data_IF_501506780115
#
_entry.id   IF_501506780115
#
_cell.length_a   1.000
_cell.length_b   1.000
_cell.length_c   1.000
_cell.angle_alpha   90.00
_cell.angle_beta   90.00
_cell.angle_gamma   90.00
#
_symmetry.space_group_name_H-M   'P 1'
#
loop_
_entity.id
_entity.type
_entity.pdbx_description
1 polymer ?
#
# COMPACT_ATOMS: atom_id res chain seq x y z
N UNK A 1 21.66 -5.45 -26.75
CA UNK A 1 21.26 -5.76 -25.28
C UNK A 1 20.03 -6.07 -24.49
N UNK A 2 19.40 -7.58 -24.49
CA UNK A 2 18.13 -8.15 -24.83
C UNK A 2 18.19 -8.88 -23.33
N UNK A 3 18.71 -8.70 -22.79
CA UNK A 3 18.81 -9.81 -21.65
C UNK A 3 18.04 -9.49 -20.57
N UNK A 4 17.42 -8.15 -20.12
CA UNK A 4 16.68 -8.14 -19.14
C UNK A 4 15.41 -7.44 -18.88
N UNK A 5 14.61 -7.14 -20.08
CA UNK A 5 13.42 -7.02 -20.35
C UNK A 5 12.33 -7.97 -19.70
N UNK A 6 11.54 -7.63 -19.15
CA UNK A 6 10.45 -7.99 -18.28
C UNK A 6 9.03 -7.66 -19.10
N UNK A 7 9.17 -8.95 -19.75
CA UNK A 7 7.50 -8.60 -20.75
C UNK A 7 6.15 -8.66 -19.56
N UNK A 8 5.62 -7.65 -19.50
CA UNK A 8 4.33 -7.57 -18.67
C UNK A 8 3.45 -7.99 -19.35
N UNK A 9 2.70 -8.28 -20.77
CA UNK A 9 2.03 -8.55 -21.31
C UNK A 9 2.16 -10.19 -21.77
N UNK A 10 1.73 -10.52 -20.11
CA UNK A 10 2.12 -12.12 -20.23
C UNK A 10 1.58 -12.88 -19.36
N UNK A 11 0.37 -13.93 -19.72
CA UNK A 11 -0.21 -14.85 -18.79
C UNK A 11 0.96 -15.78 -17.90
N UNK A 12 0.67 -15.22 -16.35
CA UNK A 12 1.40 -16.26 -15.26
C UNK A 12 0.65 -16.75 -14.18
N UNK A 13 1.24 -17.22 -13.78
CA UNK A 13 0.58 -18.29 -12.94
C UNK A 13 0.64 -17.32 -11.46
N UNK A 14 0.51 -17.85 -10.10
CA UNK A 14 0.77 -17.19 -8.56
C UNK A 14 2.08 -16.73 -8.63
N UNK A 15 2.41 -18.09 -8.52
CA UNK A 15 4.58 -17.99 -8.60
C UNK A 15 5.46 -17.44 -9.37
N UNK A 16 4.57 -17.22 -10.78
CA UNK A 16 5.13 -16.19 -11.73
C UNK A 16 5.19 -15.13 -11.18
N UNK A 17 3.92 -14.23 -10.83
CA UNK A 17 3.60 -12.98 -10.65
C UNK A 17 4.70 -12.40 -9.19
N UNK A 18 4.63 -13.58 -8.36
CA UNK A 18 5.64 -13.23 -7.34
C UNK A 18 6.85 -12.88 -7.43
N UNK A 19 7.55 -14.51 -8.56
CA UNK A 19 9.12 -13.98 -9.14
C UNK A 19 9.24 -12.96 -9.60
N UNK A 20 8.15 -12.58 -10.76
CA UNK A 20 8.38 -11.61 -11.64
C UNK A 20 8.20 -10.08 -10.66
N UNK A 21 7.44 -10.29 -9.80
CA UNK A 21 7.46 -8.85 -9.17
C UNK A 21 8.94 -8.69 -8.28
N UNK A 22 9.43 -9.13 -7.73
CA UNK A 22 10.67 -9.01 -6.96
C UNK A 22 12.03 -9.46 -8.24
N UNK A 23 11.80 -9.69 -9.38
CA UNK A 23 13.14 -9.75 -10.57
C UNK A 23 12.85 -8.33 -10.99
N UNK A 24 11.68 -7.31 -10.94
CA UNK A 24 11.31 -6.13 -11.31
C UNK A 24 12.07 -5.17 -10.41
N UNK A 25 11.53 -5.24 -9.33
CA UNK A 25 12.26 -4.39 -8.75
C UNK A 25 14.10 -4.15 -8.02
N UNK A 26 14.72 -6.05 -8.33
CA UNK A 26 15.61 -6.07 -8.24
C UNK A 26 15.98 -5.86 -9.63
N UNK A 27 15.68 -5.70 -10.71
CA UNK A 27 16.68 -4.69 -11.86
C UNK A 27 15.98 -3.54 -12.14
N UNK A 28 15.46 -3.27 -11.44
CA UNK A 28 14.84 -1.56 -11.46
C UNK A 28 14.87 -0.28 -10.42
N UNK A 29 15.39 -1.00 -9.38
CA UNK A 29 15.26 -0.68 -7.51
C UNK A 29 15.59 0.88 -8.13
N UNK A 30 16.79 1.33 -8.41
CA UNK A 30 17.70 2.41 -8.27
C UNK A 30 16.53 3.91 -9.62
N UNK A 31 15.96 3.14 -10.48
CA UNK A 31 14.68 3.82 -10.55
C UNK A 31 13.77 4.10 -10.47
N UNK A 32 13.23 2.99 -9.99
CA UNK A 32 11.76 2.71 -8.88
C UNK A 32 11.98 3.70 -7.78
N UNK A 33 13.19 3.08 -7.21
CA UNK A 33 12.90 4.00 -5.54
C UNK A 33 13.41 5.43 -5.99
N UNK A 34 14.55 5.69 -7.01
CA UNK A 34 14.40 7.32 -7.03
C UNK A 34 13.01 8.35 -7.66
N UNK A 35 12.50 7.55 -8.58
CA UNK A 35 11.59 8.31 -8.75
C UNK A 35 10.11 8.15 -7.95
N UNK A 36 9.83 7.32 -7.19
CA UNK A 36 9.36 7.07 -6.24
C UNK A 36 8.80 8.00 -4.46
N UNK A 37 10.68 8.12 -4.74
CA UNK A 37 11.25 9.22 -3.43
C UNK A 37 11.23 10.48 -4.02
N UNK A 38 11.14 10.78 -5.07
CA UNK A 38 11.27 11.87 -6.08
C UNK A 38 10.07 12.68 -5.62
N UNK A 39 8.63 11.85 -6.04
CA UNK A 39 7.48 12.09 -6.05
C UNK A 39 6.70 11.86 -4.54
N UNK A 40 7.18 10.73 -3.76
CA UNK A 40 6.03 10.68 -2.85
C UNK A 40 6.96 10.61 -1.33
N UNK A 41 8.05 10.81 -1.53
CA UNK A 41 9.26 11.06 -0.17
C UNK A 41 8.38 12.19 0.26
N UNK A 42 7.76 13.20 -0.01
CA UNK A 42 7.58 14.04 1.08
C UNK A 42 6.33 13.90 1.86
N UNK A 43 5.20 13.02 1.21
CA UNK A 43 4.36 12.45 1.55
C UNK A 43 4.45 11.12 2.25
N UNK A 44 5.55 10.56 2.56
CA UNK A 44 5.93 9.67 3.07
C UNK A 44 6.69 9.91 4.57
N UNK A 45 6.98 10.97 4.45
CA UNK A 45 7.83 11.76 5.33
C UNK A 45 6.25 12.03 6.44
N UNK A 46 5.15 12.64 5.65
CA UNK A 46 4.46 13.33 6.34
C UNK A 46 3.09 12.03 7.05
N UNK A 47 3.13 11.27 6.50
CA UNK A 47 2.97 9.49 6.64
C UNK A 47 3.01 9.45 8.18
N UNK A 48 4.71 9.14 8.12
CA UNK A 48 5.08 8.28 8.88
C UNK A 48 5.24 9.54 10.19
N UNK A 49 5.43 11.09 9.91
CA UNK A 49 5.41 12.09 11.35
C UNK A 49 3.61 11.88 11.96
N UNK A 50 2.68 11.54 10.94
CA UNK A 50 1.39 11.52 11.43
C UNK A 50 1.12 10.74 12.26
N UNK A 51 1.40 9.46 11.60
CA UNK A 51 1.47 8.21 12.53
C UNK A 51 2.18 7.40 13.27
N UNK A 52 3.59 8.74 13.59
CA UNK A 52 3.81 8.11 14.99
C UNK A 52 3.80 9.32 15.89
N UNK A 53 3.09 10.36 15.70
CA UNK A 53 2.07 11.27 16.44
C UNK A 53 1.16 10.51 16.91
N UNK A 54 0.46 10.23 15.98
CA UNK A 54 -1.18 9.38 16.78
C UNK A 54 -0.70 7.99 17.36
N UNK A 55 0.41 7.42 17.44
CA UNK A 55 0.92 6.31 18.49
C UNK A 55 1.52 7.16 20.05
N UNK A 56 2.21 8.28 19.20
CA UNK A 56 2.47 9.35 20.68
C UNK A 56 0.64 9.43 21.48
N UNK A 57 0.29 10.14 20.96
CA UNK A 57 -1.11 10.48 21.79
C UNK A 57 -1.83 9.79 22.02
N UNK A 58 -2.10 8.38 20.86
CA UNK A 58 -2.85 6.42 21.51
C UNK A 58 -2.61 6.52 22.92
N UNK A 59 -1.27 6.38 23.12
CA UNK A 59 0.10 5.62 24.50
C UNK A 59 -0.38 6.92 25.40
N UNK A 60 -0.57 8.00 25.27
CA UNK A 60 -0.46 8.96 26.40
C UNK A 60 -1.89 9.12 26.63
N UNK A 61 -2.76 8.69 25.84
CA UNK A 61 -4.16 9.03 26.57
C UNK A 61 -4.48 8.00 27.05
N UNK A 62 -3.85 6.55 26.44
CA UNK A 62 -4.19 4.90 27.72
C UNK A 62 -3.73 5.37 28.89
N UNK A 63 -2.70 6.33 29.35
CA UNK A 63 -1.86 6.70 30.46
C UNK A 63 -3.55 7.48 31.10
N UNK A 64 -4.01 8.47 30.92
CA UNK A 64 -5.10 9.07 31.73
C UNK A 64 -5.77 8.84 31.77
N UNK A 65 -6.25 7.41 31.51
CA UNK A 65 -7.55 6.61 31.54
C UNK A 65 -7.03 5.97 33.06
N UNK A 66 -6.27 5.56 33.59
CA UNK A 66 -5.74 4.87 34.55
C UNK A 66 -5.19 6.44 36.00
N UNK A 67 -4.46 7.03 35.38
CA UNK A 67 -4.44 8.52 36.59
C UNK A 67 -4.90 9.24 36.99
N UNK A 68 -6.41 10.05 35.71
CA UNK A 68 -7.43 10.90 36.15
C UNK A 68 -8.89 10.51 35.74
N UNK A 69 -9.03 9.22 35.53
CA UNK A 69 -10.19 8.36 35.53
C UNK A 69 -10.90 8.60 33.61
N UNK A 70 -12.21 8.81 33.67
CA UNK A 70 -12.76 8.78 32.33
C UNK A 70 -12.91 9.48 31.48
N UNK A 71 -13.52 10.19 32.54
CA UNK A 71 -13.53 12.10 32.23
C UNK A 71 -12.68 12.56 31.56
N UNK A 72 -11.35 12.60 32.04
CA UNK A 72 -10.03 12.69 31.52
C UNK A 72 -9.42 12.21 30.29
N UNK A 73 -10.02 10.69 30.24
CA UNK A 73 -9.46 9.91 28.87
C UNK A 73 -10.43 10.46 28.10
N UNK A 74 -11.45 10.35 28.34
CA UNK A 74 -12.57 10.57 26.86
C UNK A 74 -12.30 12.08 26.40
N UNK A 75 -11.80 13.05 27.10
CA UNK A 75 -11.76 14.85 26.50
C UNK A 75 -10.21 14.91 25.60
N UNK A 76 -9.42 13.91 26.21
CA UNK A 76 -7.98 13.94 25.17
C UNK A 76 -8.32 12.74 24.07
N UNK A 77 -9.13 11.94 24.76
CA UNK A 77 -9.63 11.03 23.34
C UNK A 77 -9.87 11.85 22.17
N UNK A 78 -11.19 13.04 21.98
CA UNK A 78 -11.75 13.36 21.42
C UNK A 78 -11.01 14.59 20.75
N UNK A 79 -10.04 15.50 21.65
CA UNK A 79 -9.24 16.42 21.57
C UNK A 79 -8.20 16.01 20.54
N UNK A 80 -7.38 15.20 21.42
CA UNK A 80 -5.74 14.82 20.71
C UNK A 80 -5.72 13.66 19.46
N UNK A 81 -6.33 12.15 20.09
CA UNK A 81 -6.35 11.49 19.43
C UNK A 81 -7.12 11.29 18.28
N UNK A 82 -8.48 11.79 18.54
CA UNK A 82 -9.44 11.78 17.52
C UNK A 82 -8.46 13.05 16.32
N UNK A 83 -7.84 14.11 17.18
CA UNK A 83 -7.75 14.91 15.90
C UNK A 83 -5.98 14.16 14.97
N UNK A 84 -5.27 13.40 15.78
CA UNK A 84 -4.11 13.14 15.50
C UNK A 84 -4.87 11.59 14.27
N UNK A 85 -5.47 10.89 14.64
CA UNK A 85 -6.67 9.49 14.10
C UNK A 85 -6.66 10.16 12.50
N UNK A 86 -7.81 11.96 12.48
CA UNK A 86 -7.78 12.48 11.34
C UNK A 86 -6.91 12.65 10.27
N UNK A 87 -5.68 13.26 11.04
CA UNK A 87 -4.71 13.49 10.41
C UNK A 87 -3.59 12.42 9.70
N UNK A 88 -3.90 11.10 10.33
CA UNK A 88 -3.65 9.92 9.95
C UNK A 88 -4.20 9.46 8.84
N UNK A 89 -5.61 9.79 8.78
CA UNK A 89 -6.38 9.19 7.98
C UNK A 89 -6.48 9.88 6.64
N UNK A 90 -6.45 11.16 6.79
CA UNK A 90 -6.23 12.11 5.39
C UNK A 90 -4.61 12.25 4.49
N UNK A 91 -3.42 11.85 5.79
CA UNK A 91 -2.18 11.42 4.76
C UNK A 91 -2.15 10.21 4.31
N UNK A 92 -2.86 8.97 4.89
CA UNK A 92 -2.94 7.32 4.77
C UNK A 92 -3.26 7.71 3.17
N UNK A 93 -4.48 8.47 2.74
CA UNK A 93 -5.79 8.19 1.74
C UNK A 93 -4.17 9.45 0.73
N UNK A 94 -3.75 10.32 0.74
CA UNK A 94 -2.98 11.04 -0.10
C UNK A 94 -2.27 10.44 -0.20
N UNK A 95 -0.76 9.29 0.52
CA UNK A 95 0.31 8.84 0.46
C UNK A 95 -0.17 7.56 -0.74
N UNK A 96 -1.07 7.01 0.06
CA UNK A 96 -1.43 5.37 -0.54
C UNK A 96 -2.08 6.15 -2.40
N UNK A 97 -2.95 6.80 -2.76
CA UNK A 97 -3.18 7.50 -3.77
C UNK A 97 -1.93 8.19 -4.65
N UNK A 98 -0.89 8.44 -4.05
CA UNK A 98 0.16 8.86 -4.94
C UNK A 98 1.04 7.93 -5.09
N UNK A 99 1.24 6.91 -3.94
CA UNK A 99 1.87 6.07 -4.73
C UNK A 99 1.35 4.68 -5.51
N UNK A 100 0.22 4.80 -5.81
CA UNK A 100 -0.55 3.63 -6.41
C UNK A 100 -0.65 4.35 -8.09
N UNK A 101 -0.63 6.06 -7.65
CA UNK A 101 -0.36 6.35 -9.24
C UNK A 101 1.03 6.57 -9.54
N UNK A 102 2.06 6.87 -9.05
CA UNK A 102 3.69 6.31 -9.81
C UNK A 102 3.90 5.30 -9.70
N UNK A 103 3.08 4.43 -8.87
CA UNK A 103 4.05 2.96 -9.38
C UNK A 103 3.56 2.29 -10.54
N UNK A 104 2.06 2.41 -10.80
CA UNK A 104 1.66 2.72 -12.18
C UNK A 104 2.22 3.43 -13.25
N UNK A 105 2.26 4.58 -13.08
CA UNK A 105 2.91 5.47 -14.35
C UNK A 105 4.35 4.85 -14.51
N UNK A 106 5.21 4.58 -13.33
CA UNK A 106 6.67 3.93 -13.65
C UNK A 106 6.14 2.39 -14.39
N UNK A 107 5.79 2.12 -14.36
CA UNK A 107 5.63 0.38 -14.96
C UNK A 107 4.93 1.12 -16.68
N UNK A 108 4.06 1.61 -16.33
CA UNK A 108 3.23 2.46 -17.86
C UNK A 108 4.08 2.81 -19.04
N UNK A 109 5.61 3.38 -18.17
CA UNK A 109 6.53 4.20 -19.01
C UNK A 109 7.21 2.96 -19.33
N UNK A 110 7.56 2.07 -18.52
CA UNK A 110 8.61 0.98 -18.97
C UNK A 110 7.86 -0.15 -19.90
N UNK A 111 6.62 0.15 -19.81
CA UNK A 111 5.74 -1.08 -20.52
C UNK A 111 5.48 -0.38 -22.26
N UNK A 112 5.32 1.03 -22.19
CA UNK A 112 5.19 2.01 -23.22
C UNK A 112 6.55 2.05 -24.18
N UNK A 113 8.25 2.17 -23.59
CA UNK A 113 9.25 2.28 -23.90
C UNK A 113 9.62 1.26 -23.72
N UNK A 114 9.25 -0.27 -23.56
CA UNK A 114 10.22 -1.38 -24.22
C UNK A 114 11.43 -2.05 -23.09
N UNK A 115 10.88 -1.57 -21.79
CA UNK A 115 12.43 -1.60 -20.39
C UNK A 115 13.00 -0.15 -20.62
N UNK A 116 12.52 1.04 -20.95
CA UNK A 116 13.14 2.22 -20.39
C UNK A 116 12.50 3.14 -19.46
N UNK A 117 12.47 3.89 -18.45
CA UNK A 117 11.42 4.44 -17.70
C UNK A 117 12.00 6.20 -18.02
N UNK A 118 11.11 6.89 -17.95
CA UNK A 118 11.52 7.65 -18.69
C UNK A 118 10.28 8.81 -17.56
N UNK A 119 11.66 9.66 -17.20
CA UNK A 119 11.07 10.57 -15.86
C UNK A 119 9.86 11.89 -16.13
N UNK A 120 9.93 12.28 -17.56
CA UNK A 120 8.98 13.17 -17.72
C UNK A 120 7.40 12.44 -18.05
N UNK A 121 7.64 11.54 -18.68
CA UNK A 121 6.39 10.58 -18.92
C UNK A 121 5.57 10.59 -17.43
N UNK A 122 6.59 10.07 -16.43
CA UNK A 122 6.38 9.33 -14.85
C UNK A 122 5.21 10.78 -14.30
N UNK A 123 6.23 12.04 -14.52
CA UNK A 123 5.29 13.30 -14.05
C UNK A 123 4.26 13.35 -14.73
N UNK A 124 4.12 13.40 -15.67
CA UNK A 124 2.64 14.19 -16.54
C UNK A 124 1.75 13.14 -16.40
N UNK A 125 2.03 11.33 -16.27
CA UNK A 125 1.14 10.65 -16.18
C UNK A 125 0.98 10.85 -14.39
N UNK A 126 1.17 11.16 -13.74
CA UNK A 126 0.84 11.11 -11.83
C UNK A 126 -0.07 12.66 -12.17
N UNK A 127 0.42 13.89 -12.50
CA UNK A 127 -0.07 14.93 -12.54
C UNK A 127 -1.71 14.76 -13.41
N UNK A 128 -1.80 13.46 -14.51
CA UNK A 128 -2.81 13.63 -15.10
C UNK A 128 -3.94 12.36 -14.34
N UNK A 129 -3.50 11.32 -13.91
CA UNK A 129 -4.31 10.38 -13.30
C UNK A 129 -4.54 10.61 -11.46
N UNK A 130 -3.41 11.20 -10.97
CA UNK A 130 -3.65 11.76 -9.14
C UNK A 130 -5.09 11.82 -9.12
N UNK A 131 -5.71 12.89 -9.60
CA UNK A 131 -6.88 12.96 -8.79
C UNK A 131 -7.83 12.22 -9.12
N UNK A 132 -8.35 11.40 -10.26
CA UNK A 132 -8.87 10.19 -10.67
C UNK A 132 -8.45 9.25 -9.68
N UNK A 133 -7.25 9.38 -9.46
CA UNK A 133 -7.00 7.84 -8.51
C UNK A 133 -7.51 7.96 -7.02
N UNK A 134 -7.36 9.36 -6.31
CA UNK A 134 -7.63 9.77 -5.15
C UNK A 134 -9.34 9.80 -4.72
N UNK A 135 -9.75 10.30 -6.19
CA UNK A 135 -11.61 10.16 -6.13
C UNK A 135 -11.78 8.48 -5.72
N UNK A 136 -11.47 7.57 -6.85
CA UNK A 136 -11.28 6.44 -6.85
C UNK A 136 -10.84 5.62 -5.65
N UNK A 137 -10.06 6.05 -4.95
CA UNK A 137 -9.79 5.73 -3.72
C UNK A 137 -10.42 5.64 -2.50
N UNK A 138 -11.16 7.02 -2.32
CA UNK A 138 -12.54 7.71 -1.55
C UNK A 138 -13.48 6.59 -1.89
N UNK A 139 -13.77 6.45 -2.81
CA UNK A 139 -14.89 6.24 -3.40
C UNK A 139 -14.93 4.37 -2.99
N UNK A 140 -13.54 3.54 -3.28
CA UNK A 140 -13.44 2.41 -3.22
C UNK A 140 -13.61 2.23 -1.45
N UNK A 141 -12.75 3.23 -0.84
CA UNK A 141 -13.37 2.99 0.68
C UNK A 141 -14.39 3.31 1.38
N UNK A 142 -15.31 4.28 0.94
CA UNK A 142 -16.67 4.11 1.24
C UNK A 142 -17.37 2.75 0.90
N UNK A 143 -16.88 2.52 -0.23
CA UNK A 143 -17.87 0.58 -0.80
C UNK A 143 -17.22 -0.56 0.33
N UNK A 144 -15.69 -0.77 0.09
CA UNK A 144 -15.82 -1.54 1.50
C UNK A 144 -15.93 -1.07 2.61
N UNK A 145 -16.30 0.07 3.28
CA UNK A 145 -16.86 0.49 4.55
C UNK A 145 -18.06 -0.60 4.46
N UNK A 146 -19.13 0.18 3.86
CA UNK A 146 -20.43 -0.83 3.47
C UNK A 146 -20.55 -2.27 3.32
N UNK A 147 -19.51 -2.56 2.13
CA UNK A 147 -19.51 -3.69 2.08
C UNK A 147 -19.19 -4.85 3.61
N UNK A 148 -17.70 -4.70 4.51
CA UNK A 148 -17.67 -4.39 5.74
C UNK A 148 -19.15 -4.90 6.73
N UNK A 149 -19.77 -3.42 6.79
CA UNK A 149 -21.06 -2.91 7.13
C UNK A 149 -21.85 -4.22 7.32
N UNK A 150 -22.40 -4.26 5.53
CA UNK A 150 -23.49 -5.62 5.74
C UNK A 150 -22.83 -7.06 6.44
N UNK A 151 -21.57 -7.50 5.86
CA UNK A 151 -20.90 -8.99 6.12
C UNK A 151 -19.49 -8.95 5.99
N UNK A 152 -19.18 -9.55 6.19
CA UNK A 152 -17.26 -10.10 6.10
C UNK A 152 -17.34 -10.41 5.05
N UNK A 153 -18.21 -11.16 4.69
CA UNK A 153 -18.15 -12.15 3.18
C UNK A 153 -18.18 -10.92 1.72
N UNK A 154 -19.30 -10.14 1.77
CA UNK A 154 -19.31 -9.16 0.71
C UNK A 154 -18.35 -8.24 0.81
N UNK A 155 -17.71 -7.49 1.75
CA UNK A 155 -16.56 -6.59 1.95
C UNK A 155 -15.52 -7.21 1.08
N UNK A 156 -15.09 -8.48 1.30
CA UNK A 156 -13.49 -9.24 0.68
C UNK A 156 -13.84 -9.69 -0.63
N UNK A 157 -15.46 -10.00 -1.07
CA UNK A 157 -15.98 -9.82 -2.66
C UNK A 157 -15.42 -8.82 -3.35
N UNK A 158 -15.60 -7.85 -2.44
CA UNK A 158 -15.65 -6.06 -3.77
C UNK A 158 -13.73 -5.81 -3.27
N UNK A 159 -13.01 -6.15 -2.48
CA UNK A 159 -11.68 -5.71 -2.40
C UNK A 159 -10.72 -6.15 -3.32
N UNK A 160 -11.34 -7.35 -3.91
CA UNK A 160 -10.67 -8.12 -5.10
C UNK A 160 -10.59 -7.17 -6.72
N UNK A 161 -11.79 -7.40 -6.71
CA UNK A 161 -11.82 -6.43 -8.65
C UNK A 161 -11.36 -5.13 -7.59
N UNK A 162 -11.66 -4.33 -7.39
CA UNK A 162 -11.61 -3.00 -6.86
C UNK A 162 -10.00 -2.48 -6.57
N UNK A 163 -9.48 -3.62 -6.06
CA UNK A 163 -7.88 -3.71 -6.23
C UNK A 163 -7.37 -3.42 -7.54
N UNK A 164 -8.06 -3.34 -8.26
CA UNK A 164 -7.80 -3.47 -10.28
C UNK A 164 -7.67 -2.10 -10.59
N UNK A 165 -8.42 -1.28 -9.70
CA UNK A 165 -9.50 -0.15 -10.82
C UNK A 165 -8.24 1.00 -10.71
N UNK A 166 -7.36 1.00 -10.16
CA UNK A 166 -5.78 1.79 -10.42
C UNK A 166 -5.06 1.78 -11.40
N UNK A 167 -5.24 0.54 -11.32
CA UNK A 167 -4.13 -0.37 -12.99
C UNK A 167 -5.02 -0.09 -14.24
N UNK A 168 -6.57 0.06 -13.89
CA UNK A 168 -7.06 0.21 -15.05
C UNK A 168 -7.21 1.42 -15.33
N UNK A 169 -7.10 2.81 -14.90
CA UNK A 169 -7.44 3.78 -14.58
C UNK A 169 -6.24 4.46 -15.17
N UNK A 170 -4.96 3.50 -15.04
CA UNK A 170 -3.89 4.37 -15.28
C UNK A 170 -3.24 3.79 -16.74
N UNK A 171 -3.46 2.25 -16.85
CA UNK A 171 -3.12 1.56 -18.25
C UNK A 171 -4.16 1.85 -19.46
N UNK A 172 -5.48 1.51 -18.81
CA UNK A 172 -6.07 2.08 -19.98
C UNK A 172 -7.00 3.54 -20.59
N UNK A 173 -6.29 4.21 -19.85
CA UNK A 173 -6.58 5.49 -19.54
C UNK A 173 -8.27 5.63 -19.86
N UNK A 174 -9.20 4.72 -18.57
CA UNK A 174 -10.73 5.07 -18.54
C UNK A 174 -11.30 5.71 -17.50
N UNK A 175 -12.41 6.40 -17.50
CA UNK A 175 -12.75 6.97 -16.44
C UNK A 175 -12.84 6.24 -15.17
N UNK A 176 -13.71 7.07 -13.94
CA UNK A 176 -13.63 5.73 -12.81
C UNK A 176 -14.40 4.92 -13.30
N UNK A 177 -16.00 5.12 -13.97
CA UNK A 177 -17.51 4.82 -13.93
C UNK A 177 -16.77 3.58 -14.76
N UNK A 178 -16.07 3.62 -15.89
CA UNK A 178 -15.94 2.50 -17.06
C UNK A 178 -14.58 1.44 -16.03
N UNK A 179 -13.90 2.05 -15.76
CA UNK A 179 -12.51 1.01 -14.87
C UNK A 179 -13.59 0.36 -13.81
N UNK A 180 -14.33 0.78 -12.90
CA UNK A 180 -15.07 0.20 -12.27
C UNK A 180 -15.67 -0.88 -12.50
N UNK A 181 -16.42 -0.42 -14.19
CA UNK A 181 -17.27 -1.69 -14.66
C UNK A 181 -15.99 -2.90 -15.54
N UNK A 182 -15.22 -2.08 -15.69
CA UNK A 182 -14.07 -3.19 -15.90
C UNK A 182 -13.66 -4.28 -15.22
N UNK A 183 -13.50 -3.82 -14.18
CA UNK A 183 -12.60 -4.46 -13.45
C UNK A 183 -13.40 -5.85 -12.67
N UNK A 184 -14.66 -5.46 -12.63
CA UNK A 184 -15.83 -6.46 -12.23
C UNK A 184 -15.45 -7.98 -13.67
N UNK A 185 -15.22 -7.00 -14.77
CA UNK A 185 -15.23 -7.79 -15.93
C UNK A 185 -14.09 -8.98 -16.41
N UNK A 186 -12.87 -8.45 -15.74
CA UNK A 186 -11.59 -8.75 -16.02
C UNK A 186 -11.05 -9.95 -15.25
N UNK A 187 -11.95 -9.99 -13.96
CA UNK A 187 -11.81 -10.56 -12.78
C UNK A 187 -13.07 -11.71 -13.03
N UNK A 188 -13.74 -11.56 -13.79
CA UNK A 188 -14.90 -12.73 -13.82
C UNK A 188 -14.23 -14.24 -14.86
N UNK A 189 -14.57 -14.78 -13.56
CA UNK A 189 -13.78 -16.53 -13.89
C UNK A 189 -12.77 -16.64 -13.41
N UNK A 190 -11.63 -15.78 -13.31
CA UNK A 190 -10.56 -15.58 -12.18
C UNK A 190 -10.25 -15.13 -10.90
N UNK A 191 -11.32 -15.13 -9.85
CA UNK A 191 -11.49 -14.44 -8.72
C UNK A 191 -11.10 -15.01 -7.67
N UNK A 192 -11.04 -16.69 -7.72
CA UNK A 192 -10.69 -17.04 -6.53
C UNK A 192 -8.74 -16.79 -6.69
N UNK A 193 -8.65 -17.22 -7.82
CA UNK A 193 -7.22 -17.00 -8.14
C UNK A 193 -6.65 -15.76 -7.92
N UNK A 194 -7.08 -14.55 -8.17
CA UNK A 194 -6.78 -13.73 -8.13
C UNK A 194 -6.75 -12.86 -6.61
N UNK A 195 -7.91 -13.44 -5.89
CA UNK A 195 -7.66 -12.99 -4.52
C UNK A 195 -6.77 -14.20 -3.72
N UNK A 196 -6.15 -15.73 -4.36
CA UNK A 196 -5.32 -16.01 -3.66
C UNK A 196 -4.19 -15.72 -4.02
N UNK A 197 -3.68 -15.08 -5.00
CA UNK A 197 -2.73 -14.32 -5.36
C UNK A 197 -2.31 -13.08 -4.66
N UNK A 198 -3.41 -12.03 -4.30
CA UNK A 198 -3.46 -11.23 -3.47
C UNK A 198 -3.25 -11.19 -1.95
N UNK A 199 -3.65 -12.41 -1.19
CA UNK A 199 -3.93 -13.10 -0.22
C UNK A 199 -2.27 -13.61 0.02
N UNK A 200 -1.29 -14.35 -1.07
CA UNK A 200 -0.25 -14.41 -0.60
C UNK A 200 0.94 -13.55 -0.18
N UNK A 201 0.91 -12.53 -1.53
CA UNK A 201 1.66 -11.62 -1.44
C UNK A 201 1.13 -10.63 -0.36
N UNK A 202 0.06 -10.34 0.56
CA UNK A 202 -0.25 -9.55 1.34
C UNK A 202 0.68 -10.25 2.93
N UNK A 203 0.60 -11.46 2.84
CA UNK A 203 1.00 -12.23 4.04
C UNK A 203 2.52 -12.57 3.77
N UNK A 204 3.05 -12.45 2.52
CA UNK A 204 4.35 -12.68 2.51
C UNK A 204 5.02 -10.74 2.94
N UNK A 205 4.58 -9.95 2.65
CA UNK A 205 4.86 -8.39 2.79
C UNK A 205 4.91 -8.60 4.03
N UNK A 206 3.46 -8.76 4.90
CA UNK A 206 3.17 -9.03 6.37
C UNK A 206 4.57 -9.56 6.80
N UNK A 207 5.02 -11.06 6.64
CA UNK A 207 6.18 -11.58 7.28
C UNK A 207 7.57 -10.70 7.17
N UNK A 208 7.85 -10.23 5.93
CA UNK A 208 8.98 -9.68 6.15
C UNK A 208 8.92 -7.93 6.76
N UNK A 209 7.58 -7.41 6.43
CA UNK A 209 7.39 -6.04 7.46
C UNK A 209 7.57 -6.53 8.95
N UNK A 210 7.06 -7.15 9.54
CA UNK A 210 6.96 -8.02 10.59
C UNK A 210 8.26 -8.10 11.73
N UNK A 211 9.39 -8.46 10.97
CA UNK A 211 10.78 -8.64 10.87
C UNK A 211 11.12 -6.88 11.27
N UNK A 212 10.96 -6.20 10.91
CA UNK A 212 11.02 -4.78 10.82
C UNK A 212 10.53 -4.08 12.47
N UNK A 213 9.32 -4.62 12.74
CA UNK A 213 8.52 -4.64 13.66
C UNK A 213 8.88 -5.04 15.10
N UNK A 214 9.53 -5.99 15.17
CA UNK A 214 10.17 -7.09 16.17
C UNK A 214 11.06 -6.07 17.47
N UNK A 215 11.92 -5.13 16.52
CA UNK A 215 12.41 -4.12 17.82
C UNK A 215 11.75 -3.06 18.70
N UNK A 216 10.67 -2.99 18.11
CA UNK A 216 9.52 -2.28 18.75
C UNK A 216 9.13 -2.86 19.76
N UNK A 217 8.38 -4.37 19.24
CA UNK A 217 7.61 -5.52 19.79
C UNK A 217 8.45 -5.84 21.60
N UNK A 218 9.64 -5.91 21.21
CA UNK A 218 10.58 -6.38 22.24
C UNK A 218 10.96 -5.30 23.11
N UNK A 219 11.04 -4.39 22.65
CA UNK A 219 11.70 -3.16 23.84
C UNK A 219 9.87 -2.80 24.64
N UNK A 220 8.64 -2.99 24.00
CA UNK A 220 7.53 -2.63 24.56
C UNK A 220 7.36 -4.17 25.78
N UNK A 221 7.53 -4.98 25.57
CA UNK A 221 7.59 -6.16 25.96
C UNK A 221 8.99 -6.08 27.14
N UNK A 222 9.96 -5.32 27.06
CA UNK A 222 10.97 -5.25 27.96
C UNK A 222 10.59 -4.40 29.00
N UNK A 223 9.83 -3.02 28.89
CA UNK A 223 9.17 -2.02 29.07
C UNK A 223 7.70 -2.39 30.52
N UNK A 224 7.24 -3.42 29.90
CA UNK A 224 6.43 -4.37 30.06
C UNK A 224 6.72 -4.58 31.51
N UNK A 225 7.82 -5.26 30.89
CA UNK A 225 7.86 -6.84 32.15
C UNK A 225 8.82 -5.90 33.47
N UNK A 226 9.43 -4.90 33.26
CA UNK A 226 10.28 -4.34 33.59
C UNK A 226 9.21 -3.68 35.09
N UNK A 227 8.25 -2.96 34.51
CA UNK A 227 6.93 -2.26 35.62
C UNK A 227 6.85 -3.60 36.24
N UNK A 228 6.86 -4.44 36.06
CA UNK A 228 5.49 -5.43 36.51
C UNK A 228 6.79 -5.72 38.08
N UNK A 229 8.01 -5.96 37.69
CA UNK A 229 8.83 -6.57 39.25
C UNK A 229 9.30 -5.09 39.66
N UNK A 230 8.96 -4.14 39.22
CA UNK A 230 9.93 -3.34 39.85
C UNK A 230 8.22 -2.77 41.20
N UNK A 231 7.56 -3.55 41.13
CA UNK A 231 6.00 -3.45 42.60
C UNK A 231 5.12 -2.20 41.86
N UNK A 232 4.90 -1.99 40.86
CA UNK A 232 3.78 -1.96 39.67
C UNK A 232 3.59 -0.04 40.25
N UNK A 233 4.00 0.78 40.32
CA UNK A 233 3.45 1.66 39.63
C UNK A 233 2.95 1.64 38.25
N UNK A 234 2.30 2.40 37.61
CA UNK A 234 1.41 2.24 36.35
C UNK A 234 2.86 2.61 35.19
N UNK A 235 3.92 2.70 35.39
CA UNK A 235 4.75 3.58 34.36
C UNK A 235 5.13 2.53 33.11
N UNK A 236 4.85 1.42 32.95
CA UNK A 236 5.84 0.16 31.85
C UNK A 236 5.81 0.84 30.91
N UNK A 237 4.22 0.05 30.02
CA UNK A 237 3.79 0.54 29.22
C UNK A 237 3.27 1.75 28.49
N UNK A 238 3.17 2.82 29.71
CA UNK A 238 2.91 3.77 29.82
C UNK A 238 3.71 5.13 29.66
N UNK A 239 4.92 4.74 29.58
CA UNK A 239 6.08 5.44 29.36
C UNK A 239 6.24 5.50 27.96
N UNK A 240 5.80 4.11 27.34
CA UNK A 240 6.20 4.05 25.82
C UNK A 240 6.07 5.71 25.08
N UNK A 241 4.99 6.15 25.25
CA UNK A 241 5.29 7.51 24.32
C UNK A 241 6.06 8.46 24.70
N UNK A 242 6.71 8.43 25.99
CA UNK A 242 7.58 9.52 26.26
C UNK A 242 8.96 8.49 25.86
N UNK A 243 9.02 7.58 25.70
CA UNK A 243 10.81 6.98 25.07
C UNK A 243 11.03 7.24 23.75
N UNK A 244 11.88 8.11 24.06
CA UNK A 244 12.27 8.29 22.44
C UNK A 244 13.19 7.38 21.86
N UNK A 245 13.66 6.00 21.84
CA UNK A 245 14.18 4.87 21.45
C UNK A 245 13.12 4.08 20.90
N UNK A 246 12.32 3.77 21.87
CA UNK A 246 10.63 3.35 21.07
C UNK A 246 10.08 4.28 20.25
N UNK A 247 10.00 5.30 20.23
CA UNK A 247 9.57 6.23 18.94
C UNK A 247 10.14 6.13 17.64
N UNK A 248 11.84 5.80 17.68
CA UNK A 248 12.86 5.78 17.15
C UNK A 248 12.84 5.02 16.13
N UNK A 249 12.28 3.73 16.58
CA UNK A 249 12.13 2.63 16.14
C UNK A 249 11.03 2.10 15.45
N UNK A 250 9.69 2.84 16.02
CA UNK A 250 8.79 2.99 15.21
C UNK A 250 8.49 3.72 13.81
N UNK A 251 9.64 4.94 13.99
CA UNK A 251 9.92 5.80 12.56
C UNK A 251 10.45 5.00 11.68
N UNK A 252 11.30 4.19 12.46
CA UNK A 252 12.16 3.24 11.18
C UNK A 252 11.49 2.04 10.52
N UNK A 253 10.85 1.13 11.52
CA UNK A 253 9.60 0.48 11.20
C UNK A 253 8.46 0.88 10.31
N UNK A 254 8.07 1.86 10.58
CA UNK A 254 7.24 2.00 9.51
C UNK A 254 7.85 2.61 8.07
N UNK A 255 9.13 3.32 7.92
CA UNK A 255 9.77 3.55 6.82
C UNK A 255 9.64 2.46 5.70
N UNK A 256 9.97 1.23 6.78
CA UNK A 256 10.76 0.17 6.07
C UNK A 256 8.94 -0.50 5.79
N UNK A 257 8.51 -0.22 6.35
CA UNK A 257 6.77 -1.33 6.22
C UNK A 257 5.92 -0.43 4.70
N UNK A 258 6.19 1.13 4.64
CA UNK A 258 6.14 1.57 3.52
C UNK A 258 6.71 1.18 2.02
N UNK A 259 7.95 1.16 2.29
CA UNK A 259 8.69 0.85 1.29
C UNK A 259 8.57 -0.45 0.75
N UNK A 260 8.10 -1.63 1.76
CA UNK A 260 8.41 -2.83 1.31
C UNK A 260 6.56 -2.79 0.53
N UNK A 261 5.54 -1.99 0.85
CA UNK A 261 4.49 -1.78 0.41
C UNK A 261 4.80 -1.45 -1.56
N UNK A 262 5.86 -1.47 -1.82
CA UNK A 262 6.04 -1.32 -3.01
C UNK A 262 5.55 -2.77 -4.03
N UNK A 263 6.13 -4.02 -3.01
CA UNK A 263 5.88 -4.54 -3.58
C UNK A 263 4.40 -5.51 -3.66
N UNK A 264 3.87 -4.53 -3.22
CA UNK A 264 2.56 -5.13 -3.35
C UNK A 264 1.76 -4.08 -4.59
N UNK A 265 2.10 -3.26 -4.33
CA UNK A 265 1.46 -2.03 -5.77
C UNK A 265 1.96 -2.53 -7.21
N UNK A 266 3.11 -3.29 -7.16
CA UNK A 266 3.87 -3.62 -8.52
C UNK A 266 3.01 -5.13 -8.83
N UNK A 267 3.21 -5.82 -7.56
CA UNK A 267 2.31 -7.23 -7.68
C UNK A 267 0.71 -7.08 -8.25
N UNK A 268 0.38 -6.00 -7.75
CA UNK A 268 -1.12 -5.41 -8.19
C UNK A 268 -1.21 -5.11 -9.76
N UNK A 269 -0.71 -4.57 -10.07
CA UNK A 269 0.00 -3.98 -11.52
C UNK A 269 0.23 -5.55 -12.30
N UNK A 270 1.06 -6.50 -12.10
CA UNK A 270 1.38 -7.70 -12.62
C UNK A 270 0.12 -8.33 -13.29
N UNK A 271 -0.79 -8.79 -11.73
CA UNK A 271 -1.65 -9.17 -11.83
C UNK A 271 -3.21 -8.42 -13.05
N UNK A 272 -3.06 -7.70 -12.87
CA UNK A 272 -3.92 -6.86 -13.54
C UNK A 272 -3.19 -6.57 -15.85
N UNK A 273 -1.97 -7.02 -15.44
CA UNK A 273 -1.46 -7.43 -16.65
C UNK A 273 -1.63 -8.76 -17.59
N UNK A 274 -1.81 -10.06 -16.11
CA UNK A 274 -2.06 -11.55 -16.53
C UNK A 274 -3.74 -11.13 -16.53
N UNK A 275 -4.56 -10.84 -16.27
CA UNK A 275 -5.90 -10.74 -16.28
C UNK A 275 -6.19 -9.67 -18.11
N UNK A 276 -5.49 -9.14 -17.87
CA UNK A 276 -5.78 -8.25 -19.44
C UNK A 276 -5.64 -8.90 -20.52
N UNK A 277 -4.06 -9.89 -20.14
CA UNK A 277 -3.42 -11.11 -20.98
C UNK A 277 -4.51 -12.36 -21.74
N UNK A 278 -5.44 -12.92 -20.34
CA UNK A 278 -6.07 -13.90 -20.44
C UNK A 278 -7.44 -13.61 -21.22
N UNK A 279 -7.84 -12.63 -20.96
CA UNK A 279 -8.87 -11.73 -21.76
C UNK A 279 -9.39 -11.06 -23.22
N UNK A 280 -7.73 -10.37 -23.42
CA UNK A 280 -7.97 -9.21 -24.09
C UNK A 280 -6.89 -10.00 -25.69
N UNK A 281 -5.56 -10.72 -24.82
CA UNK A 281 -4.83 -11.12 -25.55
C UNK A 281 -3.41 -10.32 -26.07
N UNK A 282 -3.21 -9.08 -25.68
CA UNK A 282 -3.06 -7.98 -25.94
C UNK A 282 -1.29 -8.12 -26.45
N UNK A 283 -0.66 -9.07 -25.49
CA UNK A 283 0.87 -9.37 -25.99
C UNK A 283 1.21 -10.04 -27.06
N UNK A 284 -0.21 -10.90 -27.40
CA UNK A 284 -0.07 -12.34 -28.10
C UNK A 284 -0.70 -11.59 -29.82
N UNK A 285 -1.24 -10.70 -29.79
CA UNK A 285 -1.63 -9.62 -31.04
C UNK A 285 -0.51 -8.92 -31.20
N UNK A 286 0.63 -8.18 -30.67
CA UNK A 286 1.62 -7.49 -30.93
C UNK A 286 2.74 -8.36 -31.44
N UNK A 287 2.59 -9.60 -30.64
CA UNK A 287 3.69 -10.31 -31.30
C UNK A 287 3.44 -11.23 -32.73
N UNK A 288 2.51 -10.83 -33.25
CA UNK A 288 2.12 -11.31 -34.46
C UNK A 288 2.27 -10.46 -35.27
N UNK A 289 1.67 -9.19 -34.74
CA UNK A 289 2.13 -8.05 -35.59
C UNK A 289 2.97 -7.52 -36.02
N UNK A 290 4.24 -7.96 -34.84
CA UNK A 290 5.36 -7.64 -34.97
C UNK A 290 6.41 -8.57 -36.09
N UNK A 291 5.64 -9.76 -36.30
CA UNK A 291 6.22 -10.92 -37.07
C UNK A 291 5.71 -10.21 -38.70
N UNK A 292 4.95 -9.35 -38.97
CA UNK A 292 4.15 -8.94 -39.83
C UNK A 292 4.87 -8.03 -40.53
N UNK A 293 5.79 -7.45 -40.05
CA UNK A 293 6.80 -6.02 -40.38
C UNK A 293 8.07 -6.75 -40.22
#
# INVERSE_FOLDING_TARGET
>A
MLNNYILFKKQRDLGAIISDTFKFIRQEYKTIFRLYLKHVGWLLLLAVATGTYYQYTSLNSANLLLENGAEAFLLNTFQNTGFSLLLVFLTSIAYTAMSLTTINSIIKSYVDNKGEIKDEEVSLNIGRFFGQTLLSLFVFGILCFIGFLLCFLPGVYLVVPLSLIFSIIVFQEKSFSDAFSECFQLIKQNWWITFATILVISILVSVIGGIFQLPVVILSAVETFTSLEEGGDTTGVLGLGNNWLYLSLYIFASIAQYILGLITLISLALIYFNLNEIHNKTGTLEDIDGIGN
#
